data_IF_023869503116
#
_entry.id   IF_023869503116
#
_cell.length_a   1.000
_cell.length_b   1.000
_cell.length_c   1.000
_cell.angle_alpha   90.00
_cell.angle_beta   90.00
_cell.angle_gamma   90.00
#
_symmetry.space_group_name_H-M   'P 1'
#
loop_
_entity.id
_entity.type
_entity.pdbx_description
1 polymer ?
#
# COMPACT_ATOMS: atom_id res chain seq x y z
N UNK A 1 -5.09 -3.37 -17.66
CA UNK A 1 -4.11 -2.80 -17.79
C UNK A 1 -2.97 -2.18 -16.15
N UNK A 2 -2.15 -2.91 -16.05
CA UNK A 2 -1.67 -3.16 -14.55
C UNK A 2 -0.76 -1.40 -15.01
N UNK A 3 -1.26 -1.20 -13.90
CA UNK A 3 -0.37 0.04 -13.04
C UNK A 3 1.36 -0.28 -13.48
N UNK A 4 2.23 -1.67 -12.69
CA UNK A 4 2.95 -1.73 -13.79
C UNK A 4 3.74 -1.63 -14.99
N UNK A 5 2.43 -1.95 -15.65
CA UNK A 5 2.73 -1.39 -17.23
C UNK A 5 3.18 0.18 -17.37
N UNK A 6 2.02 1.17 -16.65
CA UNK A 6 2.34 2.37 -16.79
C UNK A 6 3.67 2.76 -16.02
N UNK A 7 3.83 2.39 -15.01
CA UNK A 7 5.35 2.55 -14.53
C UNK A 7 6.25 2.25 -15.16
N UNK A 8 6.05 1.10 -15.84
CA UNK A 8 7.45 0.44 -16.97
C UNK A 8 7.73 1.44 -17.78
N UNK A 9 6.39 1.83 -18.49
CA UNK A 9 6.41 2.75 -19.20
C UNK A 9 6.91 4.37 -19.05
N UNK A 10 7.12 4.56 -17.67
CA UNK A 10 7.59 5.87 -17.10
C UNK A 10 8.57 5.56 -16.58
N UNK A 11 8.99 4.20 -16.26
CA UNK A 11 10.70 4.36 -16.20
C UNK A 11 11.50 4.01 -16.96
N UNK A 12 10.85 3.25 -18.21
CA UNK A 12 11.90 3.34 -19.94
C UNK A 12 11.55 4.60 -20.53
N UNK A 13 11.17 5.54 -20.07
CA UNK A 13 11.09 7.14 -20.73
C UNK A 13 12.20 7.69 -20.17
N UNK A 14 12.46 7.63 -19.22
CA UNK A 14 12.88 8.61 -18.01
C UNK A 14 14.43 7.93 -17.43
N UNK A 15 15.96 8.34 -17.40
CA UNK A 15 17.04 7.96 -17.36
C UNK A 15 17.02 8.83 -15.47
N UNK A 16 16.18 9.12 -14.84
CA UNK A 16 15.92 10.00 -13.41
C UNK A 16 15.31 9.39 -12.90
N UNK A 17 15.56 8.55 -11.83
CA UNK A 17 15.00 8.08 -10.43
C UNK A 17 14.35 8.97 -9.58
N UNK A 18 14.76 9.91 -9.53
CA UNK A 18 13.57 11.17 -8.55
C UNK A 18 12.34 11.18 -9.54
N UNK A 19 12.60 11.85 -10.67
CA UNK A 19 11.12 12.10 -11.51
C UNK A 19 10.49 10.99 -11.44
N UNK A 20 10.80 9.34 -11.61
CA UNK A 20 10.04 8.87 -11.63
C UNK A 20 8.84 7.99 -10.19
N UNK A 21 9.61 8.59 -9.39
CA UNK A 21 8.99 8.53 -7.84
C UNK A 21 7.92 9.41 -8.07
N UNK A 22 8.52 10.54 -7.93
CA UNK A 22 7.59 11.88 -8.12
C UNK A 22 6.37 11.82 -9.12
N UNK A 23 6.35 11.15 -10.53
CA UNK A 23 5.29 10.54 -11.02
C UNK A 23 4.58 9.71 -10.38
N UNK A 24 4.86 8.65 -10.24
CA UNK A 24 4.26 7.62 -9.01
C UNK A 24 3.80 7.67 -8.18
N UNK A 25 3.97 8.84 -7.33
CA UNK A 25 3.19 9.41 -6.01
C UNK A 25 2.45 10.52 -6.79
N UNK A 26 2.58 10.97 -7.76
CA UNK A 26 1.81 12.19 -8.23
C UNK A 26 0.32 11.18 -8.54
N UNK A 27 0.52 9.83 -9.46
CA UNK A 27 -0.07 9.31 -9.79
C UNK A 27 -1.27 8.53 -8.80
N UNK A 28 -0.83 8.34 -7.77
CA UNK A 28 -1.04 8.20 -6.40
C UNK A 28 -2.17 9.23 -5.92
N UNK A 29 -1.65 10.09 -5.91
CA UNK A 29 -2.30 11.06 -5.11
C UNK A 29 -3.02 11.83 -6.21
N UNK A 30 -3.42 12.03 -7.66
CA UNK A 30 -4.42 12.81 -8.09
C UNK A 30 -5.14 11.90 -8.24
N UNK A 31 -5.64 10.97 -8.26
CA UNK A 31 -6.67 10.35 -8.36
C UNK A 31 -8.42 10.11 -6.95
N UNK A 32 -7.96 11.10 -6.43
CA UNK A 32 -9.34 11.73 -6.34
C UNK A 32 -10.27 11.67 -6.87
N UNK A 33 -11.54 11.61 -6.66
CA UNK A 33 -12.89 10.97 -7.47
C UNK A 33 -13.68 12.72 -8.24
N UNK A 34 -12.55 13.93 -7.62
CA UNK A 34 -13.05 15.10 -8.48
C UNK A 34 -12.06 16.10 -9.35
N UNK A 35 -10.84 15.64 -10.03
CA UNK A 35 -10.73 16.26 -11.07
C UNK A 35 -10.32 15.41 -12.02
N UNK A 36 -10.08 13.99 -12.18
CA UNK A 36 -9.74 13.46 -13.52
C UNK A 36 -11.14 12.77 -13.91
N UNK A 37 -11.78 13.26 -14.94
CA UNK A 37 -13.23 12.06 -15.07
C UNK A 37 -12.99 10.78 -14.89
N UNK A 38 -13.51 10.18 -14.71
CA UNK A 38 -13.83 8.55 -14.41
C UNK A 38 -12.63 7.64 -15.59
N UNK A 39 -11.40 7.65 -15.24
CA UNK A 39 -10.61 6.58 -16.16
C UNK A 39 -11.80 5.15 -16.15
N UNK A 40 -12.30 5.53 -17.68
CA UNK A 40 -12.96 3.74 -17.97
C UNK A 40 -12.22 3.28 -18.54
N UNK A 41 -12.15 1.87 -17.57
CA UNK A 41 -11.64 0.47 -17.79
C UNK A 41 -12.98 0.02 -18.65
N UNK A 42 -13.14 -0.09 -19.79
CA UNK A 42 -13.58 -0.61 -21.14
C UNK A 42 -13.29 -2.53 -20.81
N UNK A 43 -13.61 -2.99 -20.31
CA UNK A 43 -13.79 -4.20 -20.34
C UNK A 43 -14.56 -5.11 -21.74
N UNK A 44 -14.15 -5.04 -22.65
CA UNK A 44 -14.84 -6.19 -23.35
C UNK A 44 -15.25 -7.10 -23.06
N UNK A 45 -16.22 -7.55 -22.83
CA UNK A 45 -17.27 -8.61 -22.86
C UNK A 45 -18.08 -9.30 -24.41
N UNK A 46 -17.99 -10.22 -24.47
CA UNK A 46 -18.00 -10.95 -25.24
C UNK A 46 -19.83 -10.87 -25.96
N UNK A 47 -20.06 -9.84 -27.33
CA UNK A 47 -20.90 -10.07 -27.94
C UNK A 47 -22.20 -11.15 -27.76
N UNK A 48 -23.47 -10.84 -26.42
CA UNK A 48 -24.73 -11.51 -26.38
C UNK A 48 -25.63 -10.65 -27.35
N UNK A 49 -26.23 -11.74 -28.19
CA UNK A 49 -27.40 -11.33 -28.81
C UNK A 49 -28.37 -11.01 -28.14
N UNK A 50 -29.18 -9.56 -28.17
CA UNK A 50 -30.81 -9.45 -26.91
C UNK A 50 -30.62 -7.75 -27.28
N UNK A 51 -31.57 -7.85 -27.94
CA UNK A 51 -32.21 -5.92 -28.51
C UNK A 51 -32.92 -5.30 -26.83
N UNK A 52 -32.51 -4.44 -26.73
CA UNK A 52 -32.54 -3.48 -25.47
C UNK A 52 -32.11 -2.20 -25.95
N UNK A 53 -32.98 -1.21 -26.65
CA UNK A 53 -32.68 0.49 -26.66
C UNK A 53 -32.33 0.88 -25.40
N UNK A 54 -31.14 0.81 -24.83
CA UNK A 54 -31.15 1.71 -23.64
C UNK A 54 -29.78 2.29 -23.69
N UNK A 55 -29.13 2.41 -23.66
CA UNK A 55 -27.47 2.90 -24.21
C UNK A 55 -26.96 4.00 -22.97
N UNK A 56 -27.53 3.97 -21.86
CA UNK A 56 -26.79 3.91 -20.98
C UNK A 56 -26.08 3.26 -20.13
N UNK A 57 -25.67 2.03 -20.58
CA UNK A 57 -24.78 1.42 -19.36
C UNK A 57 -23.28 1.41 -19.13
N UNK A 58 -23.10 2.34 -18.96
CA UNK A 58 -21.75 3.24 -18.66
C UNK A 58 -22.23 2.85 -16.94
N UNK A 59 -21.63 1.87 -16.79
CA UNK A 59 -21.49 1.23 -14.85
C UNK A 59 -19.85 2.20 -15.24
N UNK A 60 -19.59 3.46 -14.59
CA UNK A 60 -18.91 4.14 -14.01
C UNK A 60 -18.31 3.25 -12.82
N UNK A 61 -17.05 2.52 -12.89
CA UNK A 61 -16.35 1.51 -12.05
C UNK A 61 -15.49 2.55 -11.53
N UNK A 62 -15.91 3.26 -10.27
CA UNK A 62 -14.73 3.57 -9.23
C UNK A 62 -13.57 3.12 -9.28
N UNK A 63 -12.83 3.38 -9.87
CA UNK A 63 -11.21 2.45 -9.62
C UNK A 63 -11.19 2.64 -7.84
N UNK A 64 -10.74 1.20 -7.45
CA UNK A 64 -10.83 1.30 -5.60
C UNK A 64 -9.98 2.07 -5.38
N UNK A 65 -9.80 2.75 -4.16
CA UNK A 65 -8.95 3.50 -3.71
C UNK A 65 -7.32 3.42 -3.31
N UNK A 66 -7.06 1.72 -3.37
CA UNK A 66 -6.48 1.15 -2.93
C UNK A 66 -5.96 0.35 -4.42
N UNK A 67 -6.02 0.45 -5.08
CA UNK A 67 -5.95 -0.09 -6.78
C UNK A 67 -3.97 0.25 -7.28
N UNK A 68 -3.59 0.38 -6.51
CA UNK A 68 -1.78 0.75 -6.55
C UNK A 68 -1.21 -0.15 -5.65
N UNK A 69 -2.07 -0.87 -4.55
CA UNK A 69 -1.45 -1.13 -3.43
C UNK A 69 -0.58 -2.35 -3.72
N UNK A 70 -1.30 -3.03 -4.80
CA UNK A 70 -0.39 -4.35 -5.12
C UNK A 70 0.83 -4.54 -5.54
N UNK A 71 0.53 -3.52 -7.01
CA UNK A 71 1.23 -2.88 -7.89
C UNK A 71 3.05 -2.74 -7.13
N UNK A 72 2.44 -1.67 -6.13
CA UNK A 72 3.46 -1.61 -5.12
C UNK A 72 4.35 -2.47 -3.97
N UNK A 73 3.59 -3.61 -3.75
CA UNK A 73 3.90 -4.89 -3.24
C UNK A 73 5.05 -5.85 -4.36
N UNK A 74 5.22 -5.61 -5.47
CA UNK A 74 6.38 -6.13 -6.23
C UNK A 74 7.69 -5.60 -6.14
N UNK A 75 7.80 -3.72 -5.73
CA UNK A 75 8.92 -3.35 -5.41
C UNK A 75 9.61 -3.34 -4.02
N UNK A 76 11.01 -3.25 -4.34
CA UNK A 76 11.81 -3.85 -3.72
C UNK A 76 12.22 -2.89 -2.30
N UNK A 77 12.62 -2.93 -1.29
CA UNK A 77 12.22 -2.27 -0.01
C UNK A 77 12.35 -0.47 -0.20
N UNK A 78 13.99 -0.24 -0.67
CA UNK A 78 14.00 1.36 -0.89
C UNK A 78 12.99 2.13 -1.92
N UNK A 79 12.57 1.44 -2.95
CA UNK A 79 11.82 1.44 -3.74
C UNK A 79 10.50 2.20 -3.24
N UNK A 80 10.19 0.68 -2.74
CA UNK A 80 8.79 0.96 -2.03
C UNK A 80 9.09 1.82 -1.06
N UNK A 81 9.79 2.26 0.03
CA UNK A 81 10.06 3.43 1.13
C UNK A 81 10.09 4.92 0.25
N UNK A 82 10.50 5.25 -1.04
CA UNK A 82 10.91 6.30 -1.33
C UNK A 82 9.32 6.35 -1.90
N UNK A 83 8.07 5.41 -2.47
CA UNK A 83 7.18 6.06 -2.85
C UNK A 83 6.16 6.45 -2.31
N UNK A 84 5.87 5.55 -1.19
CA UNK A 84 5.30 6.10 0.40
C UNK A 84 5.79 6.89 0.77
N UNK A 85 6.85 7.26 1.14
CA UNK A 85 7.46 8.67 1.46
C UNK A 85 6.62 9.68 0.75
N UNK A 86 6.77 9.98 -0.16
CA UNK A 86 6.65 10.64 -1.12
C UNK A 86 5.39 11.04 -1.27
N UNK A 87 4.01 9.79 -1.55
CA UNK A 87 2.83 9.80 -1.44
C UNK A 87 2.35 10.79 0.08
N UNK A 88 2.97 10.11 1.35
CA UNK A 88 2.46 10.57 2.40
C UNK A 88 2.80 12.59 2.71
N UNK A 89 4.20 13.14 1.80
CA UNK A 89 4.46 14.20 1.87
C UNK A 89 3.65 14.91 1.23
N UNK A 90 2.68 14.58 0.19
CA UNK A 90 2.06 15.14 -0.55
C UNK A 90 0.62 15.48 0.23
N UNK A 91 0.43 14.83 1.60
CA UNK A 91 -0.77 14.72 2.34
C UNK A 91 -2.45 14.71 1.89
N UNK A 92 -2.15 14.02 0.29
CA UNK A 92 -3.70 13.83 -0.39
C UNK A 92 -4.38 12.30 0.17
N UNK A 93 -3.23 11.80 0.20
CA UNK A 93 -3.82 10.04 0.22
C UNK A 93 -3.90 9.89 1.74
N UNK A 94 -5.24 9.61 2.15
CA UNK A 94 -5.71 9.28 3.69
C UNK A 94 -4.59 8.06 4.26
N UNK A 95 -4.72 8.35 5.44
CA UNK A 95 -3.66 7.84 6.05
C UNK A 95 -4.14 5.87 6.67
N UNK A 96 -5.46 5.86 6.38
CA UNK A 96 -5.92 4.38 6.15
C UNK A 96 -5.34 3.94 4.81
N UNK A 97 -5.58 4.52 3.75
CA UNK A 97 -5.14 3.87 2.64
C UNK A 97 -3.94 3.88 2.49
N UNK A 98 -2.68 4.41 3.15
CA UNK A 98 -1.45 4.64 3.30
C UNK A 98 -1.08 3.21 4.04
N UNK A 99 -2.09 2.47 4.77
CA UNK A 99 -1.60 1.57 6.40
C UNK A 99 -1.88 0.55 5.41
N UNK A 100 -3.04 0.37 4.73
CA UNK A 100 -3.32 -0.82 4.01
C UNK A 100 -2.14 -1.25 3.24
N UNK A 101 -1.54 -0.20 2.31
CA UNK A 101 -0.55 -0.41 1.45
C UNK A 101 0.40 -0.78 2.25
N UNK A 102 1.14 -0.19 3.77
CA UNK A 102 1.51 -0.90 4.39
C UNK A 102 1.71 -2.35 4.94
N UNK A 103 0.55 -2.31 4.70
CA UNK A 103 0.09 -3.80 5.51
C UNK A 103 0.00 -5.02 4.64
N UNK A 104 -0.24 -4.49 3.01
CA UNK A 104 -0.45 -5.00 2.06
C UNK A 104 1.54 -5.68 1.78
N UNK A 105 1.89 -4.60 1.43
CA UNK A 105 3.55 -4.86 1.76
C UNK A 105 4.12 -6.02 2.69
N UNK A 106 3.62 -5.81 4.03
CA UNK A 106 3.68 -6.67 5.09
C UNK A 106 3.92 -8.10 4.85
N UNK A 107 2.59 -8.41 4.48
CA UNK A 107 1.59 -9.29 3.98
C UNK A 107 2.35 -10.53 2.68
N UNK A 108 2.77 -9.62 2.21
CA UNK A 108 3.76 -9.95 0.66
C UNK A 108 4.98 -10.57 0.86
N UNK A 109 5.56 -9.23 2.02
CA UNK A 109 7.39 -10.14 2.10
C UNK A 109 7.40 -10.85 3.28
N UNK A 110 6.26 -11.47 4.15
CA UNK A 110 6.56 -12.03 5.16
C UNK A 110 5.70 -13.26 4.77
N UNK A 111 6.36 -14.37 4.45
CA UNK A 111 5.56 -15.41 4.11
C UNK A 111 5.69 -16.18 5.62
N UNK A 112 3.69 -16.50 5.72
CA UNK A 112 3.27 -17.07 7.20
C UNK A 112 2.98 -15.71 8.12
N UNK A 113 2.58 -14.46 7.79
CA UNK A 113 2.29 -13.45 8.65
C UNK A 113 1.02 -13.36 9.11
N UNK A 114 0.27 -14.30 8.10
CA UNK A 114 -1.44 -14.34 8.27
C UNK A 114 -1.64 -15.71 9.09
N UNK A 115 -0.25 -16.63 9.47
CA UNK A 115 -1.06 -17.68 9.62
C UNK A 115 -0.67 -17.71 11.04
N UNK A 116 0.40 -16.76 11.86
CA UNK A 116 0.74 -16.44 13.04
C UNK A 116 2.59 -17.67 13.11
N UNK A 117 2.69 -18.03 12.20
CA UNK A 117 4.10 -19.51 12.53
C UNK A 117 5.13 -18.28 11.16
N UNK A 118 5.57 -17.76 11.88
CA UNK A 118 6.86 -16.48 11.02
C UNK A 118 7.45 -17.70 9.96
N UNK A 119 7.50 -18.29 9.04
CA UNK A 119 8.70 -18.62 8.07
C UNK A 119 9.68 -17.90 7.36
N UNK A 120 10.99 -16.97 8.64
CA UNK A 120 11.68 -16.07 8.02
C UNK A 120 13.04 -16.86 7.48
N UNK A 121 13.09 -17.20 6.09
CA UNK A 121 13.96 -17.87 5.63
C UNK A 121 15.37 -17.08 5.73
N UNK A 122 15.17 -15.96 5.87
CA UNK A 122 16.35 -14.94 5.61
C UNK A 122 15.93 -13.81 6.94
N UNK A 123 16.33 -13.99 7.99
CA UNK A 123 16.20 -13.34 9.22
C UNK A 123 16.92 -11.62 8.49
N UNK A 124 17.62 -11.76 7.81
CA UNK A 124 18.71 -10.62 7.66
C UNK A 124 18.04 -9.80 6.75
N UNK A 125 17.48 -10.37 5.75
CA UNK A 125 16.32 -9.47 4.68
C UNK A 125 15.33 -9.34 5.29
N UNK A 126 14.40 -9.58 6.27
CA UNK A 126 13.24 -9.16 6.93
C UNK A 126 13.23 -7.96 7.68
N UNK A 127 14.18 -8.15 8.39
CA UNK A 127 14.67 -7.28 9.43
C UNK A 127 14.92 -5.82 8.69
N UNK A 128 15.81 -5.41 7.40
CA UNK A 128 14.79 -3.85 7.30
C UNK A 128 13.63 -3.90 6.92
N UNK A 129 13.11 -4.87 6.00
CA UNK A 129 11.30 -4.76 5.36
C UNK A 129 10.52 -4.22 6.82
N UNK A 130 10.55 -4.87 7.61
CA UNK A 130 9.80 -5.35 8.90
C UNK A 130 10.23 -3.52 9.32
N UNK A 131 11.25 -2.94 9.71
CA UNK A 131 11.63 -1.45 10.17
C UNK A 131 11.32 -0.55 9.28
N UNK A 132 11.14 -0.60 7.70
CA UNK A 132 10.89 -0.10 7.54
C UNK A 132 9.05 0.11 6.76
N UNK A 133 8.41 -1.11 7.07
CA UNK A 133 7.26 -1.13 7.36
C UNK A 133 6.43 -0.43 8.15
N UNK A 134 6.81 -0.54 9.56
CA UNK A 134 6.92 0.23 10.65
C UNK A 134 7.07 1.79 10.64
N UNK A 135 8.48 2.14 10.27
CA UNK A 135 8.30 3.87 9.76
C UNK A 135 7.42 4.31 9.00
N UNK A 136 6.77 3.76 8.07
CA UNK A 136 6.16 3.46 7.11
C UNK A 136 4.20 4.39 7.46
N UNK A 137 4.23 3.60 8.63
CA UNK A 137 2.89 3.54 9.40
C UNK A 137 2.00 4.76 9.55
N UNK A 138 1.26 5.45 9.30
CA UNK A 138 0.15 6.64 9.47
C UNK A 138 0.12 6.39 11.44
N UNK A 139 0.58 7.57 11.61
CA UNK A 139 0.44 7.81 13.38
C UNK A 139 -0.76 8.19 13.73
N UNK A 140 -1.77 8.39 12.48
CA UNK A 140 -3.49 8.36 12.67
C UNK A 140 -3.88 7.46 13.94
N UNK A 141 -4.79 8.13 14.45
CA UNK A 141 -5.44 6.52 15.24
C UNK A 141 -6.44 6.04 14.18
N UNK A 142 -6.96 5.09 14.59
CA UNK A 142 -8.17 4.13 13.75
C UNK A 142 -7.22 3.85 11.99
N UNK A 143 -6.44 4.13 11.24
CA UNK A 143 -5.68 3.93 10.07
C UNK A 143 -5.25 2.53 10.18
N UNK A 144 -4.66 2.27 10.97
CA UNK A 144 -4.37 0.68 11.58
C UNK A 144 -4.98 -0.18 12.35
N UNK A 145 -5.44 -1.36 11.93
CA UNK A 145 -6.06 -2.49 13.11
C UNK A 145 -4.95 -2.62 14.25
N UNK A 146 -5.56 -2.41 15.55
CA UNK A 146 -4.51 -3.44 16.50
C UNK A 146 -3.86 -4.65 16.47
N UNK A 147 -4.60 -5.31 15.74
CA UNK A 147 -4.41 -6.95 15.31
C UNK A 147 -3.08 -6.90 14.15
N UNK A 148 -3.40 -6.18 13.42
CA UNK A 148 -1.73 -6.03 12.65
C UNK A 148 -0.52 -5.28 13.68
N UNK A 149 -0.73 -4.39 14.20
CA UNK A 149 0.51 -3.85 14.92
C UNK A 149 0.77 -4.77 16.15
N UNK A 150 -0.19 -5.70 16.62
CA UNK A 150 0.43 -7.10 17.23
C UNK A 150 1.32 -7.63 17.00
N UNK A 151 0.58 -8.11 15.66
CA UNK A 151 1.30 -8.90 14.78
C UNK A 151 3.24 -8.47 14.41
N UNK A 152 2.69 -7.31 13.44
CA UNK A 152 4.39 -6.32 13.54
C UNK A 152 5.04 -6.85 14.98
N UNK A 153 4.74 -6.32 16.43
CA UNK A 153 5.48 -6.89 17.54
C UNK A 153 6.09 -8.13 17.89
N UNK A 154 5.05 -8.95 17.24
CA UNK A 154 5.36 -10.28 17.36
C UNK A 154 6.43 -11.07 16.02
N UNK A 155 6.56 -10.18 15.62
CA UNK A 155 7.96 -10.16 14.07
C UNK A 155 9.11 -9.32 14.88
N UNK A 156 8.80 -8.33 15.01
CA UNK A 156 10.32 -7.36 15.19
C UNK A 156 10.92 -8.54 16.58
N UNK A 157 10.15 -9.40 17.96
CA UNK A 157 10.58 -9.20 18.74
C UNK A 157 11.59 -11.16 17.98
N UNK A 158 10.73 -11.80 16.57
CA UNK A 158 11.26 -12.83 15.79
C UNK A 158 12.40 -12.82 15.68
N UNK A 159 12.49 -11.48 15.17
CA UNK A 159 13.90 -11.13 13.89
C UNK A 159 14.57 -10.23 14.92
N UNK A 160 14.63 -10.45 16.06
CA UNK A 160 15.72 -9.42 16.62
C UNK A 160 15.95 -8.14 16.22
N UNK A 161 14.63 -7.39 16.34
CA UNK A 161 14.64 -5.97 15.48
C UNK A 161 15.36 -5.35 16.81
N UNK A 162 15.58 -3.80 16.56
CA UNK A 162 15.88 -3.06 17.65
C UNK A 162 14.98 -2.16 18.94
N UNK A 163 15.11 -1.83 19.87
CA UNK A 163 14.21 -1.61 20.82
C UNK A 163 13.29 -0.50 20.48
N UNK A 164 13.78 0.33 19.69
CA UNK A 164 13.10 1.73 18.90
C UNK A 164 11.77 1.14 18.15
N UNK A 165 11.87 0.12 17.14
CA UNK A 165 10.80 -0.39 16.66
C UNK A 165 9.75 -1.38 17.49
N UNK A 166 10.48 -1.86 18.63
CA UNK A 166 9.58 -1.99 19.67
C UNK A 166 8.71 -1.58 20.28
N UNK A 167 9.59 -0.52 20.76
CA UNK A 167 9.24 0.97 21.58
C UNK A 167 7.87 2.11 21.10
N UNK A 168 8.34 1.58 19.64
CA UNK A 168 6.92 2.52 18.55
C UNK A 168 6.09 1.72 18.68
N UNK A 169 5.38 0.72 18.11
CA UNK A 169 4.78 -0.64 18.03
C UNK A 169 4.20 -0.21 19.21
N UNK A 170 4.81 -0.79 20.72
CA UNK A 170 4.12 -0.68 21.81
C UNK A 170 3.56 0.80 22.02
N UNK A 171 3.67 2.23 21.63
CA UNK A 171 3.41 3.61 22.07
C UNK A 171 2.17 3.25 20.90
N UNK A 172 2.42 2.48 20.09
CA UNK A 172 0.72 2.73 18.91
C UNK A 172 -0.24 1.95 19.20
N UNK A 173 0.26 1.07 19.58
CA UNK A 173 -0.76 -0.07 20.48
C UNK A 173 -1.35 0.48 21.77
N UNK A 174 -0.78 1.28 22.47
CA UNK A 174 -1.27 1.40 23.78
C UNK A 174 -2.32 3.01 23.21
N UNK A 175 -1.90 3.84 22.40
CA UNK A 175 -2.87 4.62 21.65
C UNK A 175 -4.14 4.58 21.22
N UNK A 176 -4.21 3.04 20.44
CA UNK A 176 -5.41 2.31 20.50
C UNK A 176 -6.54 1.93 21.51
N UNK A 177 -5.91 1.32 22.21
CA UNK A 177 -6.19 0.95 23.22
C UNK A 177 -6.89 1.69 24.49
N UNK A 178 -6.26 2.83 24.77
CA UNK A 178 -6.85 4.11 25.84
C UNK A 178 -8.02 4.41 25.48
N UNK A 179 -8.95 3.66 24.71
CA UNK A 179 -10.34 4.39 23.99
C UNK A 179 -10.93 3.17 24.99
N UNK A 180 -10.83 2.26 25.53
CA UNK A 180 -11.29 0.99 26.30
C UNK A 180 -11.65 0.94 27.34
N UNK A 181 -10.87 2.27 28.20
CA UNK A 181 -10.92 2.69 29.70
C UNK A 181 -11.16 4.21 29.89
#
# INVERSE_FOLDING_TARGET
>A
MSFLQGVLLSISELKLTSHCIDAVASRASLMFPGWIGPIIIIEKLPEENGNDPNLNGIRSRMVPKDWWVEDLCELEVDLYKRVVITIKNKGIVSSEVIGEAAKAYAYRRFPGFNKGAFQFNDVSKCRPILDTVVWLLPSEKGSISCSFLLKLLKASISLFSGETVKAELVKRIGQQLRKLL
#
